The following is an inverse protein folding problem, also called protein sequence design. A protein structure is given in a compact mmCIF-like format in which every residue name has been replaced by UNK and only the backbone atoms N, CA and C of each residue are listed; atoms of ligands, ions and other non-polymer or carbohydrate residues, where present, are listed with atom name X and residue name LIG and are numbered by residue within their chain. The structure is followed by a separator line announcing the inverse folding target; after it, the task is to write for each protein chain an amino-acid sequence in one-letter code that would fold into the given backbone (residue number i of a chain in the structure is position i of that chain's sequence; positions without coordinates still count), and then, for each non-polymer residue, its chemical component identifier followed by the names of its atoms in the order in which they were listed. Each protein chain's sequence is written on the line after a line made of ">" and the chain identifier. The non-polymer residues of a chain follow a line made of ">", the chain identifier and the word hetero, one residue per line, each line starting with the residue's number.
data_IF_402274808613
#
_entry.id   IF_402274808613
#
_cell.length_a   1.000
_cell.length_b   1.000
_cell.length_c   1.000
_cell.angle_alpha   90.00
_cell.angle_beta   90.00
_cell.angle_gamma   90.00
#
_symmetry.space_group_name_H-M   'P 1'
#
loop_
_entity.id
_entity.type
_entity.pdbx_description
1 polymer ?
#
# COMPACT_ATOMS: atom_id res chain seq x y z
N UNK A 1 15.07 -4.80 -15.51
CA UNK A 1 15.09 -4.89 -16.99
C UNK A 1 16.64 -5.41 -17.01
N UNK A 2 17.59 -4.44 -17.01
CA UNK A 2 18.83 -5.20 -17.81
C UNK A 2 19.40 -6.65 -16.62
N UNK A 3 18.80 -6.29 -15.19
CA UNK A 3 19.10 -8.03 -14.50
C UNK A 3 18.34 -8.92 -15.23
N UNK A 4 17.21 -8.41 -15.37
CA UNK A 4 15.98 -9.86 -15.81
C UNK A 4 16.71 -10.39 -17.49
N UNK A 5 17.62 -9.60 -18.32
CA UNK A 5 17.94 -9.72 -19.17
C UNK A 5 19.27 -10.59 -18.97
N UNK A 6 19.93 -10.03 -18.36
CA UNK A 6 21.51 -10.83 -17.69
C UNK A 6 21.09 -12.64 -17.45
N UNK A 7 20.15 -12.80 -16.91
CA UNK A 7 19.72 -13.82 -15.82
C UNK A 7 19.08 -14.47 -17.00
N UNK A 8 18.36 -14.32 -18.27
CA UNK A 8 17.50 -14.99 -18.83
C UNK A 8 18.88 -15.74 -20.08
N UNK A 9 19.70 -14.34 -20.22
CA UNK A 9 21.00 -14.48 -21.37
C UNK A 9 21.87 -16.02 -20.75
N UNK A 10 21.94 -16.35 -19.32
CA UNK A 10 22.56 -17.19 -18.88
C UNK A 10 21.98 -18.39 -18.16
N UNK A 11 21.00 -18.50 -18.13
CA UNK A 11 20.07 -19.10 -18.00
C UNK A 11 18.32 -19.39 -18.74
N UNK A 12 18.93 -19.69 -20.26
CA UNK A 12 17.68 -19.70 -21.48
C UNK A 12 16.38 -20.64 -20.91
N UNK A 13 15.32 -19.82 -21.07
CA UNK A 13 14.24 -21.10 -20.33
C UNK A 13 14.03 -20.89 -19.10
N UNK A 14 14.77 -21.17 -17.99
CA UNK A 14 14.90 -21.67 -17.16
C UNK A 14 14.65 -20.60 -15.78
N UNK A 15 14.93 -18.97 -16.03
CA UNK A 15 14.13 -17.75 -15.12
C UNK A 15 12.78 -18.11 -14.84
N UNK A 16 12.64 -17.58 -13.69
CA UNK A 16 11.76 -16.76 -12.76
C UNK A 16 11.87 -15.39 -12.28
N UNK A 17 11.16 -14.65 -13.29
CA UNK A 17 11.38 -12.94 -12.57
C UNK A 17 9.87 -12.84 -12.16
N UNK A 18 9.77 -12.48 -10.97
CA UNK A 18 8.92 -11.92 -10.13
C UNK A 18 9.08 -10.33 -10.08
N UNK A 19 7.93 -9.60 -10.54
CA UNK A 19 8.48 -8.20 -10.62
C UNK A 19 6.89 -7.03 -9.09
N UNK A 20 7.35 -7.79 -7.96
CA UNK A 20 6.14 -7.29 -6.89
C UNK A 20 6.24 -5.80 -7.31
N UNK A 21 4.42 -5.90 -7.09
CA UNK A 21 3.98 -4.43 -6.48
C UNK A 21 4.86 -3.78 -5.16
N UNK A 22 4.02 -2.75 -4.56
CA UNK A 22 4.33 -2.18 -3.41
C UNK A 22 4.43 -3.18 -2.09
N UNK A 23 4.97 -4.02 -1.67
CA UNK A 23 4.91 -5.18 -0.26
C UNK A 23 4.77 -4.58 1.07
N UNK A 24 4.04 -5.47 1.48
CA UNK A 24 3.30 -4.75 3.01
C UNK A 24 3.00 -5.95 4.02
N UNK A 25 2.56 -5.24 4.76
CA UNK A 25 2.39 -6.23 5.97
C UNK A 25 3.23 -6.34 7.20
N UNK A 26 3.46 -6.90 8.02
CA UNK A 26 4.97 -6.97 9.38
C UNK A 26 6.33 -7.04 8.46
N UNK A 27 7.03 -6.38 9.16
CA UNK A 27 8.25 -5.66 8.61
C UNK A 27 8.15 -4.96 7.61
N UNK A 28 7.09 -4.08 7.62
CA UNK A 28 7.29 -2.79 6.46
C UNK A 28 7.80 -2.11 7.03
N UNK A 29 9.56 -1.95 6.66
CA UNK A 29 10.85 -0.92 7.00
C UNK A 29 10.34 0.53 6.36
N UNK A 30 9.42 0.52 5.33
CA UNK A 30 9.41 1.88 5.16
C UNK A 30 8.25 2.56 5.20
N UNK A 31 8.13 2.24 6.35
CA UNK A 31 5.92 2.68 6.72
C UNK A 31 5.20 3.10 5.83
N UNK A 32 5.08 3.09 4.16
CA UNK A 32 4.32 3.28 3.21
C UNK A 32 2.64 2.77 3.32
N UNK A 33 3.11 1.38 4.04
CA UNK A 33 1.54 0.64 4.85
C UNK A 33 1.25 0.68 5.55
N UNK A 34 2.28 0.82 6.47
CA UNK A 34 2.18 1.05 8.19
C UNK A 34 1.58 2.69 8.77
N UNK A 35 1.90 3.06 7.69
CA UNK A 35 1.09 4.50 8.00
C UNK A 35 -0.28 4.62 7.90
N UNK A 36 -0.91 3.45 7.43
CA UNK A 36 -2.40 3.61 7.38
C UNK A 36 -3.46 3.21 9.13
N UNK A 37 -2.65 1.52 9.23
CA UNK A 37 -3.03 1.05 10.04
C UNK A 37 -2.98 2.02 11.91
N UNK A 38 -1.70 2.26 11.28
CA UNK A 38 -0.91 3.69 12.91
C UNK A 38 -1.71 4.67 12.65
N UNK A 39 -2.08 5.46 11.61
CA UNK A 39 -2.85 6.35 11.47
C UNK A 39 -4.61 6.45 12.14
N UNK A 40 -4.76 5.30 11.40
CA UNK A 40 -6.15 5.01 11.73
C UNK A 40 -6.37 4.46 13.22
N UNK A 41 -5.63 3.96 13.51
CA UNK A 41 -5.77 3.15 14.82
C UNK A 41 -5.82 4.59 16.23
N UNK A 42 -4.93 5.65 16.00
CA UNK A 42 -5.03 6.85 16.76
C UNK A 42 -6.42 7.54 16.79
N UNK A 43 -7.61 7.21 15.92
CA UNK A 43 -8.36 7.67 15.93
C UNK A 43 -8.87 9.28 15.44
N UNK A 44 -9.81 9.87 15.43
CA UNK A 44 -9.78 11.27 15.39
C UNK A 44 -9.90 11.70 13.85
N UNK A 45 -10.13 12.97 13.53
CA UNK A 45 -10.27 12.84 11.72
C UNK A 45 -8.80 12.67 11.31
N UNK A 46 -8.89 12.12 10.17
CA UNK A 46 -7.74 11.47 9.44
C UNK A 46 -8.03 11.92 7.81
N UNK A 47 -6.77 12.67 7.15
CA UNK A 47 -6.87 13.12 6.27
C UNK A 47 -6.64 11.86 5.22
N UNK A 48 -8.09 11.68 4.63
CA UNK A 48 -7.82 11.03 3.42
C UNK A 48 -7.87 11.36 2.03
N UNK A 49 -6.74 11.25 1.23
CA UNK A 49 -6.49 11.43 0.15
C UNK A 49 -7.26 11.56 -1.38
N UNK A 50 -7.60 12.54 -2.09
CA UNK A 50 -8.24 12.40 -3.70
C UNK A 50 -9.72 11.76 -3.63
N UNK A 51 -10.42 10.61 -4.07
CA UNK A 51 -11.57 10.38 -4.12
C UNK A 51 -11.19 8.80 -3.43
N UNK A 52 -12.16 7.90 -2.70
CA UNK A 52 -12.81 6.91 -2.39
C UNK A 52 -12.67 5.62 -3.63
N UNK A 53 -12.41 6.14 -4.52
CA UNK A 53 -12.17 5.01 -5.66
C UNK A 53 -11.16 5.28 -6.68
N UNK A 54 -10.25 6.12 -5.83
CA UNK A 54 -8.87 6.18 -6.56
C UNK A 54 -8.15 5.13 -6.07
N UNK A 55 -7.60 3.88 -7.46
CA UNK A 55 -7.19 2.84 -7.25
C UNK A 55 -6.11 2.32 -6.52
N UNK A 56 -5.78 1.74 -5.84
CA UNK A 56 -4.33 1.34 -4.91
C UNK A 56 -4.23 -0.62 -5.10
N UNK A 57 -3.00 -0.32 -5.33
CA UNK A 57 -2.66 -2.09 -5.35
C UNK A 57 -1.22 -2.24 -4.33
N UNK A 58 -1.28 -3.11 -3.85
CA UNK A 58 -0.59 -3.88 -2.73
C UNK A 58 -0.40 -5.28 -2.66
N UNK A 59 0.98 -5.96 -2.21
CA UNK A 59 0.94 -7.58 -2.12
C UNK A 59 1.43 -7.95 -0.73
N UNK A 60 0.33 -8.47 0.68
CA UNK A 60 1.24 -8.80 1.66
C UNK A 60 2.73 -9.90 1.52
N UNK A 61 3.46 -9.48 1.89
CA UNK A 61 5.20 -10.21 2.09
C UNK A 61 4.96 -11.31 1.89
N UNK A 62 4.09 -11.90 2.51
CA UNK A 62 3.74 -13.29 3.23
C UNK A 62 3.11 -13.93 2.20
N UNK A 63 1.98 -13.30 1.43
CA UNK A 63 1.32 -13.87 0.18
C UNK A 63 2.69 -14.32 -1.43
N UNK A 64 3.62 -13.20 -1.10
CA UNK A 64 4.20 -12.72 -2.34
C UNK A 64 5.16 -14.08 -1.81
N UNK A 65 5.76 -14.15 -0.78
CA UNK A 65 6.99 -15.64 -0.53
C UNK A 65 5.89 -16.75 -0.59
N UNK A 66 4.98 -16.92 -0.34
CA UNK A 66 4.32 -18.34 -0.15
C UNK A 66 4.24 -18.74 -1.74
N UNK A 67 3.87 -17.36 -2.30
CA UNK A 67 3.69 -18.21 -4.14
C UNK A 67 4.56 -17.76 -4.79
N UNK A 68 5.51 -17.57 -4.52
CA UNK A 68 6.81 -17.60 -4.90
C UNK A 68 7.44 -18.68 -5.00
N UNK A 69 7.52 -19.09 -3.50
CA UNK A 69 8.17 -21.19 -3.01
C UNK A 69 7.39 -21.91 -3.87
N UNK A 70 5.80 -21.98 -4.12
CA UNK A 70 5.13 -22.59 -4.98
C UNK A 70 5.40 -22.41 -6.21
N UNK A 71 6.21 -21.76 -6.86
CA UNK A 71 6.64 -21.01 -8.35
C UNK A 71 7.46 -21.55 -8.41
N UNK A 72 8.65 -22.31 -7.59
CA UNK A 72 9.75 -22.38 -7.57
C UNK A 72 9.78 -24.37 -7.53
N UNK A 73 8.91 -24.56 -6.47
CA UNK A 73 8.65 -26.06 -6.24
C UNK A 73 8.06 -26.82 -7.50
N UNK A 74 7.30 -25.86 -8.48
CA UNK A 74 6.86 -26.33 -9.62
C UNK A 74 7.49 -26.07 -10.33
N UNK A 75 8.92 -25.59 -10.86
CA UNK A 75 9.59 -25.26 -12.35
C UNK A 75 9.13 -24.37 -12.73
N UNK A 76 8.01 -23.40 -12.37
CA UNK A 76 7.59 -22.13 -13.15
C UNK A 76 8.48 -21.38 -13.83
N UNK A 77 8.79 -20.51 -14.99
CA UNK A 77 9.73 -19.71 -15.53
C UNK A 77 8.97 -18.70 -16.17
N UNK A 78 9.44 -17.54 -16.79
CA UNK A 78 8.93 -16.58 -17.04
C UNK A 78 8.64 -15.11 -15.95
N UNK A 79 8.13 -14.04 -16.92
CA UNK A 79 7.52 -13.00 -15.92
C UNK A 79 6.52 -12.82 -15.64
N UNK A 80 6.32 -12.41 -14.28
CA UNK A 80 4.90 -12.46 -13.32
C UNK A 80 5.28 -11.02 -12.41
N UNK A 81 4.24 -10.49 -12.94
CA UNK A 81 3.50 -9.56 -12.17
C UNK A 81 3.26 -9.82 -11.06
N UNK A 82 3.54 -9.34 -9.39
CA UNK A 82 2.66 -9.53 -8.26
C UNK A 82 2.60 -9.29 -7.72
N UNK A 83 1.12 -8.30 -7.62
CA UNK A 83 0.37 -7.58 -6.38
C UNK A 83 -1.15 -7.82 -6.72
N UNK A 84 -1.64 -7.01 -5.96
CA UNK A 84 -3.02 -6.93 -5.64
C UNK A 84 -3.87 -6.15 -5.25
N UNK A 85 -5.28 -6.19 -5.01
CA UNK A 85 -5.92 -7.59 -4.86
C UNK A 85 -5.81 -8.14 -6.12
N UNK A 86 -6.96 -9.28 -6.94
CA UNK A 86 -7.44 -9.58 -7.66
C UNK A 86 -8.19 -8.58 -8.38
N UNK A 87 -9.48 -7.74 -7.58
CA UNK A 87 -10.40 -7.01 -8.09
C UNK A 87 -9.86 -5.59 -7.82
N UNK A 88 -10.16 -4.68 -8.50
CA UNK A 88 -9.54 -3.44 -8.28
C UNK A 88 -10.01 -3.03 -7.00
N UNK A 89 -9.35 -2.25 -6.05
CA UNK A 89 -9.27 -2.01 -4.68
C UNK A 89 -9.16 -0.15 -4.90
N UNK A 90 -10.43 0.37 -4.51
CA UNK A 90 -10.47 1.83 -4.42
C UNK A 90 -9.82 2.10 -2.92
N UNK A 91 -8.87 2.97 -2.47
CA UNK A 91 -8.27 4.03 -1.49
C UNK A 91 -9.42 4.14 -0.28
N UNK A 92 -10.56 4.12 -0.57
CA UNK A 92 -12.06 4.34 0.72
C UNK A 92 -11.94 2.76 1.25
N UNK A 93 -11.93 2.18 0.18
CA UNK A 93 -12.74 0.25 0.71
C UNK A 93 -11.11 -0.27 1.50
N UNK A 94 -9.56 0.40 0.93
CA UNK A 94 -8.76 0.15 1.73
C UNK A 94 -8.90 0.78 3.21
N UNK A 95 -8.87 2.27 3.65
CA UNK A 95 -9.41 2.96 4.76
C UNK A 95 -10.24 2.30 5.00
N UNK A 96 -11.07 2.33 4.50
CA UNK A 96 -12.72 1.64 5.26
C UNK A 96 -12.43 0.51 6.03
N UNK A 97 -11.74 -0.49 4.95
CA UNK A 97 -11.42 -1.99 5.93
C UNK A 97 -10.13 -2.03 6.55
N UNK A 98 -9.24 -1.15 6.96
CA UNK A 98 -8.37 -0.64 7.84
C UNK A 98 -9.08 -0.71 9.27
N UNK A 99 -9.83 0.43 8.93
CA UNK A 99 -10.61 1.13 10.11
C UNK A 99 -11.35 0.02 11.10
N UNK A 100 -12.62 -0.49 10.04
CA UNK A 100 -13.47 -1.52 10.44
C UNK A 100 -12.97 -2.57 10.85
N UNK A 101 -11.23 -3.58 10.46
CA UNK A 101 -10.40 -4.20 11.02
C UNK A 101 -10.14 -4.10 12.17
N UNK A 102 -9.83 -2.37 13.00
CA UNK A 102 -9.27 -2.13 13.84
C UNK A 102 -9.97 -1.89 15.11
N UNK A 103 -11.11 -1.63 14.36
CA UNK A 103 -12.81 -1.00 15.19
C UNK A 103 -12.07 0.65 15.61
N UNK A 104 -11.56 0.98 14.86
CA UNK A 104 -10.79 2.64 14.91
C UNK A 104 -11.74 3.50 15.42
N UNK A 105 -11.95 4.68 16.13
CA UNK A 105 -12.90 5.82 15.97
C UNK A 105 -12.18 6.64 15.39
N UNK A 106 -12.10 6.98 13.87
CA UNK A 106 -11.35 7.32 13.00
C UNK A 106 -12.55 8.09 12.02
N UNK A 107 -12.63 9.20 11.98
CA UNK A 107 -13.18 9.70 10.77
C UNK A 107 -12.28 10.52 9.66
N UNK A 108 -12.80 9.47 8.21
CA UNK A 108 -12.14 9.75 7.04
C UNK A 108 -12.82 10.87 6.33
N UNK A 109 -11.39 12.39 6.31
CA UNK A 109 -12.00 13.42 5.69
C UNK A 109 -11.29 13.60 4.12
N UNK A 110 -12.01 13.63 3.41
CA UNK A 110 -11.70 13.07 1.71
C UNK A 110 -11.10 14.86 1.34
N UNK A 111 -10.28 14.88 0.83
CA UNK A 111 -9.49 16.06 0.57
C UNK A 111 -8.73 16.12 -1.15
N UNK A 112 -9.56 16.78 -2.04
CA UNK A 112 -9.45 16.90 -3.50
C UNK A 112 -7.59 16.60 -3.59
N UNK A 113 -7.23 16.04 -4.57
CA UNK A 113 -5.80 15.84 -4.85
C UNK A 113 -5.37 17.66 -5.12
N UNK A 114 -5.73 18.17 -6.29
CA UNK A 114 -6.27 19.66 -6.27
C UNK A 114 -5.63 20.39 -5.07
N UNK A 115 -6.29 20.21 -4.15
CA UNK A 115 -6.18 21.00 -2.89
C UNK A 115 -4.90 20.44 -1.88
N UNK A 116 -4.61 19.07 -1.79
CA UNK A 116 -3.68 18.66 -1.64
C UNK A 116 -2.03 19.49 -2.27
N UNK A 117 -2.35 19.24 -3.38
CA UNK A 117 -1.21 19.65 -4.24
C UNK A 117 -0.43 21.61 -4.25
N UNK A 118 -1.83 22.25 -3.74
CA UNK A 118 -1.72 23.40 -3.58
C UNK A 118 -1.31 23.60 -1.86
N UNK A 119 -1.27 22.42 -1.14
CA UNK A 119 -1.07 22.48 0.23
C UNK A 119 0.18 22.12 0.23
N UNK A 120 1.13 21.79 -0.76
CA UNK A 120 2.31 20.69 -1.13
C UNK A 120 2.17 19.35 -0.20
N UNK A 121 1.37 18.86 -0.08
CA UNK A 121 0.99 17.26 -0.07
C UNK A 121 1.42 16.57 -0.61
N UNK A 122 2.30 15.39 -1.03
CA UNK A 122 2.95 14.72 -1.67
C UNK A 122 2.33 13.80 -2.11
N UNK A 123 1.90 13.04 -3.05
CA UNK A 123 1.47 11.57 -3.26
C UNK A 123 2.67 10.79 -3.25
N UNK A 124 1.96 9.50 -2.40
CA UNK A 124 3.34 8.35 -2.74
C UNK A 124 3.99 8.48 -1.12
N UNK A 125 4.31 10.12 -0.90
CA UNK A 125 5.24 10.62 0.40
C UNK A 125 5.21 10.61 1.64
N UNK A 126 3.86 11.55 1.44
CA UNK A 126 3.02 12.38 2.48
C UNK A 126 1.67 11.50 2.40
N UNK A 127 0.96 11.20 1.41
CA UNK A 127 0.00 9.94 1.23
C UNK A 127 0.07 8.60 0.66
N UNK A 128 1.06 7.62 1.78
CA UNK A 128 1.65 6.84 0.72
C UNK A 128 0.50 5.61 0.32
N UNK A 129 0.46 4.77 -0.17
CA UNK A 129 -0.47 3.95 -0.92
C UNK A 129 -0.97 5.00 -2.23
N UNK A 130 -1.24 5.90 -1.88
CA UNK A 130 -2.07 6.72 -2.30
C UNK A 130 -1.22 7.44 -3.87
N UNK A 131 -1.83 7.36 -5.32
CA UNK A 131 -1.17 8.14 -6.76
C UNK A 131 -2.52 9.13 -7.09
N UNK A 132 -1.62 9.53 -7.46
CA UNK A 132 -2.94 11.24 -7.95
C UNK A 132 -3.24 10.33 -9.50
N UNK A 133 -4.59 10.67 -10.20
CA UNK A 133 -5.21 10.18 -11.23
C UNK A 133 -4.03 10.15 -12.29
N UNK A 134 -3.15 10.78 -12.44
CA UNK A 134 -2.06 11.38 -13.44
C UNK A 134 -1.11 9.96 -13.07
N UNK A 135 -0.88 9.85 -12.16
CA UNK A 135 0.08 8.71 -11.53
C UNK A 135 -0.31 7.30 -11.35
N UNK A 136 -1.87 7.21 -11.69
CA UNK A 136 -2.49 5.68 -11.28
C UNK A 136 -2.07 4.29 -12.00
N UNK A 137 -0.91 4.61 -13.27
CA UNK A 137 -0.63 3.50 -13.83
C UNK A 137 0.00 2.62 -12.61
N UNK A 138 0.79 2.98 -11.73
CA UNK A 138 1.76 1.82 -10.92
C UNK A 138 0.28 1.25 -10.12
N UNK A 139 -0.74 1.72 -9.91
CA UNK A 139 -2.19 0.81 -9.06
C UNK A 139 -2.64 0.29 -10.25
N UNK A 140 -2.57 0.11 -11.69
CA UNK A 140 -3.52 -0.62 -12.53
C UNK A 140 -2.45 -1.95 -13.36
N UNK A 141 -1.35 -2.45 -12.51
CA UNK A 141 -0.83 -3.56 -13.15
C UNK A 141 -1.79 -4.56 -13.42
N UNK A 142 -1.42 -5.09 -14.26
CA UNK A 142 -2.09 -6.74 -15.31
C UNK A 142 -1.01 -7.61 -14.44
N UNK A 143 -1.83 -8.46 -13.64
CA UNK A 143 -1.44 -9.64 -12.60
C UNK A 143 -1.99 -10.72 -13.18
N UNK A 144 -3.08 -10.94 -14.06
CA UNK A 144 -3.81 -12.10 -14.79
C UNK A 144 -2.59 -13.46 -14.92
N UNK A 145 -1.56 -13.13 -15.56
CA UNK A 145 -0.39 -14.33 -15.31
C UNK A 145 -0.53 -14.62 -13.99
N UNK A 146 0.41 -13.91 -12.98
CA UNK A 146 0.00 -14.52 -11.56
C UNK A 146 -1.19 -15.24 -10.79
N UNK A 147 -2.42 -14.68 -11.27
CA UNK A 147 -3.27 -15.28 -10.72
C UNK A 147 -3.75 -16.68 -11.84
N UNK A 148 -3.33 -16.50 -12.60
CA UNK A 148 -3.35 -18.17 -13.54
C UNK A 148 -2.43 -18.86 -12.95
N UNK A 149 -1.72 -18.55 -12.46
CA UNK A 149 -0.53 -19.45 -11.34
C UNK A 149 -0.58 -19.86 -10.23
N UNK A 150 -1.90 -19.36 -9.85
CA UNK A 150 -2.55 -19.40 -7.84
C UNK A 150 -1.99 -18.48 -7.17
N UNK A 151 -1.73 -17.39 -7.60
CA UNK A 151 -1.53 -16.02 -6.77
C UNK A 151 -2.62 -16.01 -5.76
N UNK A 152 -2.74 -15.95 -4.48
CA UNK A 152 -3.67 -15.44 -3.77
C UNK A 152 -3.98 -14.53 -2.55
N UNK A 153 -4.35 -13.51 -2.08
CA UNK A 153 -4.48 -12.87 -1.59
C UNK A 153 -4.74 -13.05 0.07
N UNK A 154 -4.87 -13.05 1.30
CA UNK A 154 -4.91 -12.32 2.44
C UNK A 154 -6.29 -11.49 2.52
N UNK A 155 -6.90 -11.53 3.57
CA UNK A 155 -7.77 -10.66 3.69
C UNK A 155 -7.04 -9.31 4.57
N UNK A 156 -7.60 -8.08 3.90
CA UNK A 156 -7.13 -6.60 3.80
C UNK A 156 -7.25 -6.64 5.47
N UNK A 157 -8.09 -7.30 6.56
CA UNK A 157 -8.30 -6.85 7.71
C UNK A 157 -6.95 -7.94 8.32
N UNK A 158 -6.59 -9.07 7.94
CA UNK A 158 -5.63 -9.79 8.73
C UNK A 158 -4.18 -8.81 8.45
N UNK A 159 -4.12 -8.44 7.21
CA UNK A 159 -2.79 -7.91 6.81
C UNK A 159 -2.24 -6.55 7.72
N UNK A 160 -4.34 -5.42 7.61
CA UNK A 160 -3.91 -4.46 8.68
C UNK A 160 -3.49 -4.66 10.06
N UNK A 161 -4.26 -5.83 10.93
CA UNK A 161 -4.01 -6.13 12.22
C UNK A 161 -2.73 -6.78 12.43
N UNK A 162 -2.37 -7.10 11.69
CA UNK A 162 -0.85 -7.89 11.42
C UNK A 162 0.23 -6.90 11.71
N UNK A 163 0.33 -6.04 10.56
CA UNK A 163 0.96 -4.98 10.40
C UNK A 163 1.06 -3.77 11.61
N UNK A 164 -0.04 -3.40 12.00
CA UNK A 164 -0.65 -2.30 13.53
C UNK A 164 0.20 -3.11 14.44
N UNK A 165 0.25 -4.56 14.54
CA UNK A 165 0.64 -5.14 15.59
C UNK A 165 2.37 -5.20 15.71
N UNK A 166 2.81 -5.78 14.51
CA UNK A 166 4.12 -5.58 14.72
C UNK A 166 4.54 -4.30 14.49
N UNK A 167 3.85 -3.33 14.55
CA UNK A 167 4.97 -1.91 14.67
C UNK A 167 4.95 -1.55 16.39
N UNK A 168 3.32 -2.30 16.67
CA UNK A 168 3.29 -1.78 18.42
C UNK A 168 4.35 -2.26 18.83
N UNK A 169 5.10 -3.81 18.46
CA UNK A 169 6.03 -4.36 18.71
C UNK A 169 7.71 -3.69 19.24
N UNK A 170 7.65 -2.83 17.97
CA UNK A 170 9.03 -2.14 17.74
C UNK A 170 9.30 -1.28 19.08
N UNK A 171 10.63 -0.87 19.24
CA UNK A 171 11.15 -0.13 20.40
C UNK A 171 10.64 1.44 20.37
N UNK A 172 10.26 1.88 21.49
CA UNK A 172 9.39 3.26 21.43
C UNK A 172 10.32 4.36 20.65
N UNK A 173 11.45 4.49 20.35
CA UNK A 173 11.74 5.15 19.40
C UNK A 173 11.52 5.18 18.10
N UNK A 174 11.34 3.82 17.71
CA UNK A 174 11.11 3.49 16.06
C UNK A 174 9.66 3.79 16.27
N UNK A 175 8.61 3.73 17.35
CA UNK A 175 7.34 4.00 17.12
C UNK A 175 7.09 5.16 16.91
N UNK A 176 7.79 6.18 17.53
CA UNK A 176 7.85 7.84 17.58
C UNK A 176 8.09 8.03 16.33
N UNK A 177 8.28 7.87 15.14
CA UNK A 177 8.78 8.36 13.96
C UNK A 177 8.12 7.41 13.05
N UNK A 178 7.34 7.98 12.16
CA UNK A 178 7.24 6.75 11.11
C UNK A 178 8.02 7.26 9.64
N UNK A 179 8.55 6.36 8.60
CA UNK A 179 9.69 6.72 7.78
C UNK A 179 8.44 7.57 6.61
N UNK A 180 7.45 7.31 6.57
CA UNK A 180 6.44 8.09 5.25
C UNK A 180 4.81 8.43 6.33
N UNK A 181 4.29 9.29 5.31
CA UNK A 181 3.30 9.89 5.87
C UNK A 181 3.55 11.23 6.63
N UNK A 182 2.42 11.98 6.43
CA UNK A 182 2.50 13.22 6.61
C UNK A 182 2.19 13.34 8.22
N UNK A 183 2.99 14.23 8.70
CA UNK A 183 3.10 14.35 10.43
C UNK A 183 1.21 14.95 10.64
N UNK A 184 1.25 14.88 12.43
CA UNK A 184 0.60 15.07 12.80
C UNK A 184 0.05 16.43 12.43
N UNK A 185 1.07 17.43 13.28
CA UNK A 185 1.16 18.96 12.63
C UNK A 185 0.62 18.83 11.56
N UNK A 186 1.47 18.66 10.49
CA UNK A 186 0.74 19.14 8.72
C UNK A 186 -0.30 18.50 8.78
N UNK A 187 -0.69 17.19 9.47
CA UNK A 187 -1.96 17.10 9.13
C UNK A 187 -2.86 17.71 9.56
N UNK A 188 -3.29 18.26 10.75
CA UNK A 188 -3.71 19.39 11.58
C UNK A 188 -3.92 20.69 10.72
N UNK A 189 -2.85 20.84 9.98
CA UNK A 189 -2.80 22.27 9.39
C UNK A 189 -3.38 22.25 7.95
N UNK A 190 -3.39 21.00 7.45
CA UNK A 190 -4.07 20.80 5.99
C UNK A 190 -5.80 20.69 6.50
N UNK A 191 -6.12 20.07 6.89
CA UNK A 191 -7.52 20.02 7.26
C UNK A 191 -8.13 20.76 8.02
N UNK A 192 -7.51 22.04 8.71
CA UNK A 192 -7.92 23.43 9.15
C UNK A 192 -8.00 24.18 8.31
N UNK A 193 -7.04 24.15 6.94
CA UNK A 193 -6.85 24.86 5.47
C UNK A 193 -8.50 24.02 4.66
N UNK A 194 -8.39 23.24 5.03
CA UNK A 194 -9.51 22.89 4.09
C UNK A 194 -10.94 22.58 4.64
N UNK A 195 -11.67 22.97 6.19
CA UNK A 195 -12.66 23.22 6.38
C UNK A 195 -12.61 24.69 6.36
N UNK A 196 -12.15 25.76 6.96
CA UNK A 196 -11.66 27.23 6.27
C UNK A 196 -12.22 27.44 4.78
N UNK A 197 -12.07 26.73 3.72
CA UNK A 197 -12.10 26.59 2.41
C UNK A 197 -13.70 26.89 2.47
N UNK A 198 -14.31 25.80 3.11
CA UNK A 198 -15.85 25.52 2.99
C UNK A 198 -17.10 26.46 3.61
N UNK A 199 -16.39 27.39 4.42
CA UNK A 199 -16.76 28.85 4.70
C UNK A 199 -16.66 30.05 4.19
#
# INVERSE_FOLDING_TARGET
>A
MLSEREAEKWFPGKTLVIRPGLIVGPRDETDRFSYWPVRIDRGGEVLAPGTPKDPVQFIDGRDLAEWTIRMVENGETGIYNATGPDKTLGIGEMLGGIKDALQAKAELTWVPADFLKQQKVEAWSDMPVWTSAEESGLARTDIRRALAKGLTFRPLAETARDTLAWFKSQPPERQAKLKAGISPEREKEVLAAWHSKGE
#
